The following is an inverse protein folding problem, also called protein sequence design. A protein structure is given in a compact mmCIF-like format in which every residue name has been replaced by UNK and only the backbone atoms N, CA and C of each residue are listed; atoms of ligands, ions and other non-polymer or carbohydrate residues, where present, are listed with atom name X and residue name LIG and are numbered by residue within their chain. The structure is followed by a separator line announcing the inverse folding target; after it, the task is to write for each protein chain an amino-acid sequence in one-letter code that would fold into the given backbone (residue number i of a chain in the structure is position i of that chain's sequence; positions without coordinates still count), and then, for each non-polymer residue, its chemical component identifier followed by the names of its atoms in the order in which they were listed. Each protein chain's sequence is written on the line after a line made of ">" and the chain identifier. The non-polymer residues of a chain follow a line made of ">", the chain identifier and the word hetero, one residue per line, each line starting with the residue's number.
data_IF_202619403800
#
_entry.id   IF_202619403800
#
_cell.length_a   1.000
_cell.length_b   1.000
_cell.length_c   1.000
_cell.angle_alpha   90.00
_cell.angle_beta   90.00
_cell.angle_gamma   90.00
#
_symmetry.space_group_name_H-M   'P 1'
#
loop_
_entity.id
_entity.type
_entity.pdbx_description
1 polymer ?
#
# COMPACT_ATOMS: atom_id res chain seq x y z
N UNK A 1 -12.52 -36.50 -34.44
CA UNK A 1 -13.19 -35.79 -33.94
C UNK A 1 -12.28 -34.94 -32.75
N UNK A 2 -11.28 -33.64 -32.78
CA UNK A 2 -10.55 -33.58 -31.59
C UNK A 2 -11.57 -33.53 -30.39
N UNK A 3 -11.61 -34.22 -29.30
CA UNK A 3 -12.58 -34.20 -28.72
C UNK A 3 -11.77 -33.03 -27.60
N UNK A 4 -12.62 -32.17 -26.76
CA UNK A 4 -12.15 -31.44 -25.56
C UNK A 4 -11.64 -32.51 -24.60
N UNK A 5 -10.79 -32.49 -24.02
CA UNK A 5 -10.63 -33.58 -23.01
C UNK A 5 -10.54 -32.74 -21.50
N UNK A 6 -11.56 -32.96 -20.74
CA UNK A 6 -11.77 -32.35 -19.25
C UNK A 6 -10.80 -33.40 -18.08
N UNK A 7 -9.73 -32.80 -17.22
CA UNK A 7 -9.05 -33.15 -16.09
C UNK A 7 -9.84 -32.36 -14.98
N UNK A 8 -9.78 -33.40 -13.87
CA UNK A 8 -10.68 -32.21 -12.44
C UNK A 8 -9.52 -31.41 -11.97
N UNK A 9 -8.30 -31.43 -12.16
CA UNK A 9 -6.81 -30.54 -11.92
C UNK A 9 -5.70 -30.57 -11.98
N UNK A 10 -4.70 -29.51 -11.56
CA UNK A 10 -3.70 -29.84 -12.65
C UNK A 10 -2.81 -31.02 -12.21
N UNK A 11 -2.81 -31.77 -10.64
CA UNK A 11 -2.05 -32.94 -10.49
C UNK A 11 -3.08 -33.99 -11.62
N UNK A 12 -3.80 -34.16 -12.12
CA UNK A 12 -4.41 -34.34 -13.45
C UNK A 12 -3.50 -34.34 -14.68
N UNK A 13 -3.34 -33.19 -14.67
CA UNK A 13 -3.38 -32.33 -15.56
C UNK A 13 -1.36 -32.81 -15.71
N UNK A 14 -0.98 -32.67 -15.15
CA UNK A 14 0.77 -33.45 -14.95
C UNK A 14 0.97 -34.33 -15.13
N UNK A 15 -0.23 -35.82 -15.23
CA UNK A 15 -0.45 -36.87 -15.47
C UNK A 15 -0.75 -37.80 -16.59
N UNK A 16 -1.55 -36.37 -17.50
CA UNK A 16 -2.15 -36.52 -18.79
C UNK A 16 -0.92 -36.88 -19.96
N UNK A 17 -1.17 -37.75 -20.98
CA UNK A 17 -0.50 -38.22 -21.76
C UNK A 17 -0.96 -37.33 -22.76
N UNK A 18 -0.10 -36.54 -23.64
CA UNK A 18 -0.21 -35.59 -24.91
C UNK A 18 -0.53 -36.22 -26.09
N UNK A 19 -0.42 -37.61 -26.36
CA UNK A 19 -0.65 -38.21 -27.34
C UNK A 19 -2.39 -38.53 -27.26
N UNK A 20 -2.65 -38.70 -25.98
CA UNK A 20 -4.50 -38.57 -26.57
C UNK A 20 -5.17 -37.22 -26.82
N UNK A 21 -4.44 -35.81 -26.34
CA UNK A 21 -4.47 -35.00 -26.57
C UNK A 21 -4.15 -34.23 -26.86
N UNK A 22 -3.66 -32.64 -27.49
CA UNK A 22 -2.57 -31.63 -27.46
C UNK A 22 -3.45 -30.61 -26.72
N UNK A 23 -4.76 -30.63 -26.36
CA UNK A 23 -5.44 -29.47 -26.26
C UNK A 23 -6.59 -30.11 -24.88
N UNK A 24 -6.13 -29.58 -23.64
CA UNK A 24 -7.01 -29.87 -22.31
C UNK A 24 -7.39 -28.97 -21.54
N UNK A 25 -8.56 -28.93 -20.76
CA UNK A 25 -9.36 -28.40 -19.96
C UNK A 25 -9.30 -28.62 -18.20
N UNK A 26 -9.27 -27.86 -17.53
CA UNK A 26 -9.01 -28.71 -16.26
C UNK A 26 -10.33 -27.77 -15.37
N UNK A 27 -10.84 -28.52 -14.45
CA UNK A 27 -11.96 -28.11 -13.77
C UNK A 27 -11.62 -26.95 -12.43
N UNK A 28 -10.58 -27.42 -11.97
CA UNK A 28 -10.11 -26.31 -10.83
C UNK A 28 -8.47 -26.63 -11.08
N UNK A 29 -7.90 -26.20 -9.62
CA UNK A 29 -6.41 -26.24 -9.16
C UNK A 29 -5.98 -27.72 -8.64
N UNK A 30 -6.99 -27.85 -7.74
CA UNK A 30 -6.92 -28.80 -6.71
C UNK A 30 -8.02 -29.50 -6.79
N UNK A 31 -9.47 -29.09 -6.98
CA UNK A 31 -10.29 -30.43 -7.52
C UNK A 31 -11.42 -29.10 -8.14
N UNK A 32 -12.56 -29.64 -8.69
CA UNK A 32 -13.43 -28.92 -9.53
C UNK A 32 -14.28 -27.90 -8.57
N UNK A 33 -14.40 -26.79 -9.54
CA UNK A 33 -14.63 -25.66 -8.83
C UNK A 33 -14.51 -24.54 -7.85
N UNK A 34 -12.87 -24.92 -7.93
CA UNK A 34 -12.56 -23.86 -6.86
C UNK A 34 -11.46 -22.51 -7.84
N UNK A 35 -12.21 -22.88 -8.84
CA UNK A 35 -11.75 -21.41 -9.19
C UNK A 35 -10.30 -20.97 -10.07
N UNK A 36 -9.26 -22.22 -9.91
CA UNK A 36 -8.11 -22.63 -10.41
C UNK A 36 -8.11 -23.50 -11.93
N UNK A 37 -9.10 -23.59 -12.29
CA UNK A 37 -9.31 -24.07 -13.23
C UNK A 37 -8.75 -23.10 -14.93
N UNK A 38 -8.78 -24.35 -15.57
CA UNK A 38 -8.71 -23.27 -17.16
C UNK A 38 -8.29 -24.64 -18.27
N UNK A 39 -7.92 -23.50 -19.72
CA UNK A 39 -7.61 -24.41 -20.95
C UNK A 39 -6.21 -24.33 -21.36
N UNK A 40 -5.83 -25.72 -21.49
CA UNK A 40 -4.11 -25.46 -21.70
C UNK A 40 -3.84 -26.70 -22.87
N UNK A 41 -2.74 -26.14 -23.80
CA UNK A 41 -2.21 -26.97 -24.90
C UNK A 41 -0.73 -27.45 -24.16
N UNK A 42 -0.76 -28.25 -25.22
CA UNK A 42 0.66 -29.26 -24.71
C UNK A 42 1.84 -28.46 -26.27
N UNK A 43 2.51 -27.99 -25.56
CA UNK A 43 4.05 -27.51 -25.92
C UNK A 43 5.10 -28.21 -26.09
N UNK A 44 5.20 -29.17 -26.96
CA UNK A 44 6.24 -30.79 -26.89
C UNK A 44 8.02 -30.27 -26.79
N UNK A 45 7.71 -29.14 -27.11
CA UNK A 45 9.94 -28.34 -27.19
C UNK A 45 9.71 -27.75 -25.95
N UNK A 46 9.08 -26.99 -25.43
CA UNK A 46 9.32 -25.95 -24.52
C UNK A 46 9.55 -26.70 -22.71
N UNK A 47 10.66 -26.13 -22.24
CA UNK A 47 11.66 -26.30 -21.37
C UNK A 47 11.55 -25.56 -19.97
N UNK A 48 10.76 -24.42 -20.24
CA UNK A 48 10.67 -23.57 -18.77
C UNK A 48 10.25 -24.69 -17.62
N UNK A 49 10.65 -23.29 -16.45
CA UNK A 49 10.43 -24.00 -15.01
C UNK A 49 8.90 -23.80 -14.96
N UNK A 50 8.59 -25.06 -14.10
CA UNK A 50 7.13 -25.30 -13.60
C UNK A 50 6.91 -23.89 -12.48
N UNK A 51 6.36 -23.32 -13.04
CA UNK A 51 5.95 -21.36 -12.42
C UNK A 51 4.38 -21.56 -11.50
N UNK A 52 4.19 -22.91 -11.23
CA UNK A 52 2.48 -23.12 -10.91
C UNK A 52 1.46 -22.52 -11.23
N UNK A 53 1.47 -22.15 -12.21
CA UNK A 53 0.21 -21.25 -12.69
C UNK A 53 -0.02 -21.22 -14.41
N UNK A 54 0.83 -20.99 -15.52
CA UNK A 54 0.90 -20.14 -16.57
C UNK A 54 1.65 -21.74 -17.22
N UNK A 55 2.84 -22.64 -16.64
CA UNK A 55 3.82 -23.46 -17.10
C UNK A 55 3.55 -24.79 -16.08
N UNK A 56 2.97 -25.73 -16.68
CA UNK A 56 3.26 -26.91 -15.72
C UNK A 56 4.02 -28.21 -16.39
N UNK A 57 5.01 -28.60 -15.97
CA UNK A 57 5.74 -29.52 -16.31
C UNK A 57 5.05 -31.16 -16.24
N UNK A 58 4.84 -31.60 -17.20
CA UNK A 58 4.40 -32.96 -17.32
C UNK A 58 5.25 -34.39 -16.37
N UNK A 59 4.54 -35.54 -15.53
CA UNK A 59 5.20 -35.80 -14.95
C UNK A 59 5.46 -36.99 -15.81
N UNK A 60 5.31 -37.37 -16.99
CA UNK A 60 5.20 -38.32 -18.08
C UNK A 60 6.39 -38.26 -19.21
N UNK A 61 6.69 -36.96 -18.97
CA UNK A 61 8.21 -36.62 -19.97
C UNK A 61 8.97 -35.30 -19.65
N UNK A 62 10.19 -35.57 -19.53
CA UNK A 62 11.03 -34.53 -18.73
C UNK A 62 11.24 -33.32 -20.16
N UNK A 63 11.03 -33.31 -20.83
CA UNK A 63 10.76 -32.34 -22.30
C UNK A 63 9.03 -32.04 -22.39
N UNK A 64 8.73 -30.87 -22.71
CA UNK A 64 7.06 -30.18 -23.07
C UNK A 64 6.71 -29.97 -21.53
N UNK A 65 5.35 -28.73 -22.06
CA UNK A 65 5.09 -28.15 -21.06
C UNK A 65 3.96 -28.15 -21.85
N UNK A 66 2.71 -27.88 -20.04
CA UNK A 66 1.06 -27.51 -20.69
C UNK A 66 1.21 -25.94 -20.21
N UNK A 67 0.82 -25.34 -21.07
CA UNK A 67 0.56 -24.43 -21.45
C UNK A 67 -1.08 -23.55 -20.72
N UNK A 68 -1.20 -22.91 -20.04
CA UNK A 68 -2.21 -22.15 -19.61
C UNK A 68 -2.90 -21.17 -20.61
N UNK A 69 -3.66 -21.24 -21.73
CA UNK A 69 -4.04 -20.33 -22.27
C UNK A 69 -4.61 -19.09 -21.46
N UNK A 70 -3.52 -17.98 -21.95
CA UNK A 70 -4.17 -16.77 -20.72
C UNK A 70 -4.05 -15.32 -21.42
N UNK A 71 -4.94 -14.66 -20.93
CA UNK A 71 -5.09 -12.68 -21.57
C UNK A 71 -4.47 -11.81 -21.20
N UNK A 72 -3.54 -12.15 -20.25
CA UNK A 72 -2.94 -10.93 -19.29
C UNK A 72 -3.85 -10.73 -18.19
N UNK A 73 -4.71 -11.37 -18.16
CA UNK A 73 -5.40 -10.99 -16.46
C UNK A 73 -5.17 -12.78 -15.97
N UNK A 74 -4.84 -12.53 -14.71
CA UNK A 74 -4.68 -13.62 -14.03
C UNK A 74 -5.23 -13.48 -12.47
N UNK A 75 -6.08 -14.94 -12.13
CA UNK A 75 -6.64 -15.53 -11.38
C UNK A 75 -5.44 -15.57 -9.74
N UNK A 76 -5.53 -15.37 -9.05
CA UNK A 76 -4.40 -15.62 -7.81
C UNK A 76 -4.66 -17.25 -7.81
N UNK A 77 -5.90 -18.01 -7.78
CA UNK A 77 -6.47 -19.30 -7.56
C UNK A 77 -5.59 -19.97 -9.12
N UNK A 78 -5.09 -19.81 -10.10
CA UNK A 78 -4.85 -20.47 -11.10
C UNK A 78 -3.23 -20.77 -10.77
N UNK A 79 -2.58 -20.19 -9.47
CA UNK A 79 -1.28 -20.44 -9.06
C UNK A 79 -1.52 -21.06 -7.96
N UNK A 80 -2.55 -21.76 -7.64
CA UNK A 80 -2.71 -22.97 -6.32
C UNK A 80 -2.61 -21.97 -4.69
N UNK A 81 -2.92 -20.86 -5.17
CA UNK A 81 -3.48 -19.65 -4.24
C UNK A 81 -4.80 -19.31 -3.18
N UNK A 82 -5.63 -20.54 -2.62
CA UNK A 82 -6.97 -20.94 -2.61
C UNK A 82 -7.09 -20.14 -1.19
N UNK A 83 -8.84 -19.60 -1.17
CA UNK A 83 -8.85 -19.13 0.49
C UNK A 83 -8.71 -20.01 1.45
N UNK A 84 -8.01 -19.67 2.52
CA UNK A 84 -8.11 -20.94 4.15
C UNK A 84 -6.41 -21.97 3.81
N UNK A 85 -5.94 -21.58 2.07
CA UNK A 85 -4.47 -22.54 2.09
C UNK A 85 -4.16 -22.06 2.85
N UNK A 86 -2.78 -22.61 3.60
CA UNK A 86 -2.30 -22.08 4.32
C UNK A 86 -1.33 -20.86 4.25
N UNK A 87 0.45 -21.11 4.10
CA UNK A 87 1.23 -20.59 3.57
C UNK A 87 0.83 -20.35 1.97
N UNK A 88 0.24 -19.37 1.53
CA UNK A 88 0.35 -19.24 0.26
C UNK A 88 1.28 -17.91 -0.51
N UNK A 89 2.16 -17.71 0.20
CA UNK A 89 3.69 -16.58 -0.05
C UNK A 89 3.86 -16.97 -1.22
N UNK A 90 4.32 -18.15 -1.56
CA UNK A 90 5.07 -18.24 -3.10
C UNK A 90 3.86 -18.50 -4.08
N UNK A 91 3.02 -18.76 -3.99
CA UNK A 91 1.95 -18.70 -5.20
C UNK A 91 1.40 -17.29 -5.56
N UNK A 92 1.79 -16.35 -4.38
CA UNK A 92 1.57 -14.82 -4.66
C UNK A 92 2.29 -14.41 -5.11
N UNK A 93 3.74 -14.99 -5.27
CA UNK A 93 5.06 -14.73 -5.87
C UNK A 93 5.04 -14.63 -7.04
N UNK A 94 4.59 -16.02 -7.80
CA UNK A 94 5.05 -16.94 -8.72
C UNK A 94 3.71 -16.13 -9.60
N UNK A 95 2.30 -15.42 -9.22
CA UNK A 95 1.08 -15.28 -9.92
C UNK A 95 1.76 -13.46 -10.20
N UNK A 96 2.32 -12.95 -9.29
CA UNK A 96 3.09 -11.59 -9.69
C UNK A 96 4.58 -11.57 -10.52
N UNK A 97 4.80 -12.82 -10.67
CA UNK A 97 5.79 -12.88 -11.54
C UNK A 97 5.78 -12.92 -12.77
N UNK A 98 4.20 -13.77 -12.89
CA UNK A 98 3.64 -13.71 -14.60
C UNK A 98 3.12 -12.18 -15.27
N UNK A 99 2.99 -11.37 -13.87
CA UNK A 99 3.04 -10.02 -14.09
C UNK A 99 4.15 -8.93 -14.71
N UNK A 100 5.16 -9.94 -15.06
CA UNK A 100 7.14 -8.83 -15.24
C UNK A 100 6.55 -8.11 -16.06
N UNK A 101 5.63 -8.50 -17.23
CA UNK A 101 5.42 -7.54 -18.84
C UNK A 101 4.59 -6.69 -18.94
N UNK A 102 3.50 -6.24 -17.30
CA UNK A 102 2.30 -5.92 -17.22
C UNK A 102 1.68 -6.84 -16.99
N UNK A 103 0.19 -6.68 -16.61
CA UNK A 103 -0.79 -7.32 -16.26
C UNK A 103 -1.88 -7.44 -15.04
N UNK A 104 -2.61 -7.80 -15.16
CA UNK A 104 -3.71 -7.51 -13.90
C UNK A 104 -3.28 -9.05 -12.95
N UNK A 105 -3.61 -9.22 -11.55
CA UNK A 105 -3.52 -9.78 -11.14
C UNK A 105 -4.68 -9.37 -9.73
N UNK A 106 -5.95 -10.44 -9.99
CA UNK A 106 -7.13 -10.61 -9.38
C UNK A 106 -7.32 -11.35 -8.31
N UNK A 107 -7.31 -10.89 -6.93
CA UNK A 107 -7.35 -12.04 -5.47
C UNK A 107 -9.07 -11.49 -5.07
N UNK A 108 -10.01 -12.83 -5.19
CA UNK A 108 -10.80 -12.99 -4.30
C UNK A 108 -11.01 -13.03 -3.44
N UNK A 109 -12.29 -12.85 -2.56
CA UNK A 109 -12.48 -12.79 -0.88
C UNK A 109 -12.03 -14.01 -0.50
N UNK A 110 -11.46 -13.97 0.78
CA UNK A 110 -10.59 -14.76 0.97
C UNK A 110 -9.65 -14.64 2.17
N UNK A 111 -9.72 -15.66 2.99
CA UNK A 111 -8.39 -15.12 3.71
C UNK A 111 -6.84 -15.54 3.09
N UNK A 112 -5.56 -15.10 3.17
CA UNK A 112 -4.80 -15.62 2.17
C UNK A 112 -3.28 -15.35 3.67
N UNK A 113 -2.60 -16.23 3.87
CA UNK A 113 -1.17 -15.88 4.49
C UNK A 113 -0.38 -15.36 4.03
N UNK A 114 0.48 -14.73 4.12
CA UNK A 114 1.90 -14.09 3.61
C UNK A 114 2.97 -13.87 4.80
N UNK A 115 4.08 -15.22 4.14
CA UNK A 115 5.22 -14.27 5.07
C UNK A 115 6.27 -14.60 4.96
N UNK A 116 6.38 -13.82 3.43
CA UNK A 116 7.72 -13.21 3.38
C UNK A 116 7.17 -11.57 2.02
N UNK A 117 8.04 -11.17 2.23
CA UNK A 117 7.72 -9.78 1.46
C UNK A 117 7.22 -10.15 -0.11
N UNK A 118 6.21 -9.67 -0.51
CA UNK A 118 5.64 -9.60 -2.52
C UNK A 118 6.32 -8.67 -2.91
N UNK A 119 7.11 -9.01 -4.49
CA UNK A 119 7.29 -8.01 -5.26
C UNK A 119 6.81 -8.02 -6.27
N UNK A 120 6.13 -6.54 -6.16
CA UNK A 120 4.95 -6.59 -7.33
C UNK A 120 5.72 -5.61 -8.82
N UNK A 121 5.79 -6.05 -10.01
CA UNK A 121 6.84 -5.48 -10.99
C UNK A 121 5.87 -4.03 -11.89
N UNK A 122 6.70 -3.53 -12.18
CA UNK A 122 6.51 -2.50 -12.72
C UNK A 122 5.11 -2.43 -14.46
N UNK A 123 3.79 -1.45 -14.21
CA UNK A 123 3.08 -1.82 -14.89
C UNK A 123 2.17 -3.05 -14.06
N UNK A 124 1.83 -3.60 -13.25
CA UNK A 124 1.23 -4.67 -12.66
C UNK A 124 -0.39 -4.01 -11.53
N UNK A 125 -1.33 -4.39 -12.45
CA UNK A 125 -2.22 -3.67 -11.39
C UNK A 125 -2.92 -5.04 -10.53
N UNK A 126 -2.82 -4.70 -9.13
CA UNK A 126 -3.48 -6.00 -8.10
C UNK A 126 -4.60 -5.41 -7.60
N UNK A 127 -5.77 -6.62 -8.08
CA UNK A 127 -7.42 -5.65 -7.63
C UNK A 127 -7.86 -6.88 -6.67
N UNK A 128 -8.34 -6.66 -5.71
CA UNK A 128 -9.59 -7.57 -5.01
C UNK A 128 -11.09 -6.96 -4.89
N UNK A 129 -11.92 -8.05 -4.21
CA UNK A 129 -13.15 -7.79 -3.89
C UNK A 129 -13.62 -6.49 -2.42
N UNK A 130 -12.32 -5.99 -2.05
CA UNK A 130 -12.30 -4.90 -1.04
C UNK A 130 -12.12 -5.65 0.25
N UNK A 131 -13.18 -5.26 1.53
CA UNK A 131 -12.60 -5.78 2.62
C UNK A 131 -12.35 -7.40 2.63
N UNK A 132 -13.29 -8.11 1.84
CA UNK A 132 -13.25 -9.74 2.09
C UNK A 132 -12.03 -10.43 1.18
N UNK A 133 -11.11 -9.28 0.68
CA UNK A 133 -9.64 -9.65 0.07
C UNK A 133 -8.79 -9.61 0.85
N UNK A 134 -8.56 -10.91 1.79
CA UNK A 134 -8.09 -10.33 3.51
C UNK A 134 -6.38 -11.23 3.19
N UNK A 135 -5.51 -9.93 3.46
CA UNK A 135 -4.03 -10.41 3.64
C UNK A 135 -3.57 -10.22 4.52
N UNK A 136 -3.09 -11.78 4.91
CA UNK A 136 -2.51 -11.25 5.99
C UNK A 136 -1.06 -12.08 6.43
N UNK A 137 -0.42 -10.48 6.59
CA UNK A 137 1.42 -10.72 6.62
C UNK A 137 1.87 -11.22 8.23
N UNK A 138 2.69 -12.03 7.88
CA UNK A 138 3.04 -12.36 9.29
C UNK A 138 4.76 -12.60 8.81
N UNK A 139 5.37 -11.88 8.13
CA UNK A 139 6.73 -11.56 7.23
C UNK A 139 7.82 -11.34 9.00
N UNK A 140 8.88 -10.68 8.53
CA UNK A 140 9.96 -10.82 9.44
C UNK A 140 9.99 -9.32 9.82
N UNK A 141 10.80 -9.22 10.72
CA UNK A 141 10.64 -7.77 11.54
C UNK A 141 11.50 -6.64 9.72
N UNK A 142 10.80 -5.75 10.14
CA UNK A 142 11.95 -4.72 9.04
C UNK A 142 11.48 -5.06 7.41
N UNK A 143 10.64 -5.52 7.49
CA UNK A 143 10.09 -5.75 6.35
C UNK A 143 8.64 -5.46 5.59
N UNK A 144 8.21 -5.15 4.43
CA UNK A 144 7.01 -4.83 3.71
C UNK A 144 5.97 -6.02 3.39
N UNK A 145 4.51 -6.25 3.74
CA UNK A 145 4.41 -7.19 2.83
C UNK A 145 4.13 -6.79 0.98
N UNK A 146 3.99 -5.41 0.91
CA UNK A 146 3.66 -4.98 -1.20
C UNK A 146 4.76 -4.25 -0.80
N UNK A 147 6.04 -4.88 -2.05
CA UNK A 147 7.33 -3.72 -2.16
C UNK A 147 7.41 -4.21 -3.86
N UNK A 148 8.24 -2.67 -4.57
CA UNK A 148 8.11 -2.73 -5.68
C UNK A 148 9.59 -4.08 -6.21
N UNK A 149 9.46 -4.67 -7.03
CA UNK A 149 10.46 -5.68 -7.46
C UNK A 149 11.37 -5.25 -7.84
N UNK A 150 11.61 -3.71 -8.39
CA UNK A 150 12.50 -2.79 -8.83
C UNK A 150 12.54 -1.65 -7.56
N UNK A 151 13.55 -1.20 -7.36
CA UNK A 151 13.44 0.17 -6.26
C UNK A 151 14.44 1.40 -7.60
N UNK A 152 15.30 0.80 -7.88
CA UNK A 152 15.28 2.25 -9.43
C UNK A 152 15.49 1.33 -11.03
N UNK A 153 15.54 2.14 -11.73
CA UNK A 153 14.69 3.27 -11.76
C UNK A 153 13.09 2.90 -11.04
N UNK A 154 12.74 4.15 -10.56
CA UNK A 154 11.11 3.97 -9.88
C UNK A 154 10.19 3.35 -10.78
N UNK A 155 9.07 2.70 -10.57
CA UNK A 155 8.25 1.85 -10.83
C UNK A 155 6.78 2.39 -10.30
N UNK A 156 5.79 2.28 -11.35
CA UNK A 156 4.40 2.23 -11.69
C UNK A 156 3.47 1.06 -11.46
N UNK A 157 2.69 1.43 -10.30
CA UNK A 157 1.66 0.25 -10.10
C UNK A 157 0.57 0.56 -9.95
N UNK A 158 -0.38 -0.11 -9.74
CA UNK A 158 -1.25 0.00 -9.25
C UNK A 158 -2.14 -1.25 -7.78
N UNK A 159 -2.74 -0.70 -6.49
CA UNK A 159 -3.51 -1.11 -5.86
C UNK A 159 -4.83 -1.29 -5.55
N UNK A 160 -5.94 -1.91 -5.44
CA UNK A 160 -7.06 -1.85 -6.09
C UNK A 160 -8.05 -2.58 -4.91
N UNK A 161 -8.88 -2.20 -3.53
CA UNK A 161 -9.71 -2.94 -3.10
C UNK A 161 -9.33 -4.49 -2.45
N UNK A 162 -7.96 -3.96 -1.28
CA UNK A 162 -7.09 -4.75 -0.64
C UNK A 162 -7.07 -4.73 0.46
N UNK A 163 -7.43 -5.48 1.32
CA UNK A 163 -7.59 -5.55 2.40
C UNK A 163 -6.45 -6.31 3.46
N UNK A 164 -5.43 -5.77 4.01
CA UNK A 164 -3.95 -5.91 4.38
C UNK A 164 -4.12 -6.00 5.75
N UNK A 165 -3.89 -7.01 6.66
CA UNK A 165 -3.81 -6.97 7.89
C UNK A 165 -2.07 -7.54 8.46
N UNK A 166 -1.20 -6.58 8.98
CA UNK A 166 -0.33 -6.48 9.81
C UNK A 166 0.39 -6.87 11.21
N UNK A 167 0.62 -8.70 10.96
CA UNK A 167 0.90 -9.46 12.75
C UNK A 167 2.40 -8.76 13.19
N UNK A 168 3.09 -8.44 12.68
CA UNK A 168 4.43 -8.93 12.84
C UNK A 168 5.31 -7.55 13.67
N UNK A 169 5.63 -6.89 14.65
CA UNK A 169 6.34 -6.01 15.35
C UNK A 169 7.08 -5.20 13.89
N UNK A 170 7.69 -3.92 13.77
CA UNK A 170 8.38 -3.28 12.94
C UNK A 170 8.56 -3.76 11.65
N UNK A 171 7.16 -3.85 11.19
CA UNK A 171 6.55 -4.34 9.88
C UNK A 171 5.61 -3.26 8.83
N UNK A 172 5.60 -3.51 7.62
CA UNK A 172 4.46 -2.91 6.71
C UNK A 172 3.52 -3.18 6.17
N UNK A 173 2.62 -2.88 5.83
CA UNK A 173 1.81 -3.12 4.44
C UNK A 173 1.97 -2.86 3.48
N UNK A 174 2.40 -1.57 3.39
CA UNK A 174 3.06 -1.48 1.73
C UNK A 174 4.11 -0.32 2.03
N UNK A 175 5.55 -1.01 1.29
CA UNK A 175 6.78 -0.51 1.00
C UNK A 175 6.93 0.66 -0.06
N UNK A 176 6.45 1.78 0.02
CA UNK A 176 6.45 2.77 -1.28
C UNK A 176 7.77 3.08 -2.09
N UNK A 177 9.14 2.43 -1.20
CA UNK A 177 10.41 2.67 -2.12
C UNK A 177 10.49 2.03 -3.09
N UNK A 178 10.19 2.21 -4.31
CA UNK A 178 10.75 2.54 -5.68
C UNK A 178 9.46 2.31 -6.35
N UNK A 179 8.40 2.71 -5.63
CA UNK A 179 7.18 3.45 -6.51
C UNK A 179 6.88 4.42 -6.39
N UNK A 180 6.66 4.79 -7.75
CA UNK A 180 6.30 6.46 -8.19
C UNK A 180 5.17 6.53 -8.73
N UNK A 181 4.26 7.37 -9.25
CA UNK A 181 3.13 7.88 -10.69
C UNK A 181 2.18 6.39 -10.18
N UNK A 182 2.17 5.84 -8.63
CA UNK A 182 1.09 4.52 -8.86
C UNK A 182 0.27 5.11 -7.53
N UNK A 183 -0.65 4.18 -7.90
CA UNK A 183 -2.23 4.17 -7.53
C UNK A 183 -2.64 3.45 -6.96
N UNK A 184 -2.89 3.95 -5.33
CA UNK A 184 -3.53 3.14 -4.30
C UNK A 184 -5.39 3.44 -4.08
N UNK A 185 -6.00 2.38 -3.97
CA UNK A 185 -7.65 2.63 -4.47
C UNK A 185 -8.68 2.17 -3.44
N UNK A 186 -9.10 2.49 -2.94
CA UNK A 186 -10.31 1.70 -1.83
C UNK A 186 -9.28 0.32 -1.09
N UNK A 187 -8.36 0.98 0.22
CA UNK A 187 -7.01 0.16 0.20
C UNK A 187 -7.91 0.05 1.90
N UNK A 188 -8.14 -1.19 2.95
CA UNK A 188 -7.96 -1.18 4.16
C UNK A 188 -6.83 -1.33 4.70
N UNK A 189 -6.02 -1.30 5.52
CA UNK A 189 -4.60 -2.02 6.15
C UNK A 189 -5.47 -1.43 7.66
N UNK A 190 -5.00 -2.92 8.31
CA UNK A 190 -5.38 -3.36 9.82
C UNK A 190 -3.66 -3.42 10.28
N UNK A 191 -3.57 -2.81 11.13
CA UNK A 191 -2.30 -2.89 12.05
C UNK A 191 -2.42 -3.48 13.41
N UNK A 192 -2.16 -4.58 13.32
CA UNK A 192 -2.48 -5.32 14.58
C UNK A 192 -1.20 -5.93 16.07
N UNK A 193 -0.31 -5.11 15.63
CA UNK A 193 1.09 -5.26 16.47
C UNK A 193 1.83 -3.82 16.43
N UNK A 194 2.42 -3.34 17.55
CA UNK A 194 3.01 -1.87 17.70
C UNK A 194 4.31 -1.88 16.34
N UNK A 195 4.52 -0.55 16.48
CA UNK A 195 5.77 -0.02 15.87
C UNK A 195 5.25 -0.46 14.17
N UNK A 196 4.26 -0.39 13.24
CA UNK A 196 3.89 -0.74 12.30
C UNK A 196 3.38 0.12 11.45
N UNK A 197 3.41 0.09 10.20
CA UNK A 197 3.03 1.06 9.41
C UNK A 197 2.12 1.14 8.13
N UNK A 198 1.01 1.67 7.99
CA UNK A 198 0.61 1.38 6.62
C UNK A 198 1.05 1.55 5.31
N UNK A 199 1.57 2.54 4.55
CA UNK A 199 2.61 3.30 3.80
C UNK A 199 3.60 4.08 4.08
N UNK A 200 4.28 3.19 3.88
CA UNK A 200 6.04 3.39 4.63
C UNK A 200 7.11 3.50 3.53
N UNK A 201 7.32 4.95 3.52
CA UNK A 201 8.24 5.49 2.42
C UNK A 201 9.29 6.59 3.02
N UNK A 202 11.01 5.44 3.08
CA UNK A 202 11.96 6.72 2.73
C UNK A 202 12.01 6.22 1.53
N UNK A 203 12.00 8.16 1.08
CA UNK A 203 12.64 8.09 -0.39
C UNK A 203 14.06 7.48 -0.88
N UNK A 204 14.19 7.07 -1.63
CA UNK A 204 15.48 6.70 -2.33
C UNK A 204 16.30 7.68 -3.65
N UNK A 205 15.86 8.92 -3.09
CA UNK A 205 15.80 10.00 -4.36
C UNK A 205 15.33 9.74 -5.59
N UNK A 206 14.37 8.62 -5.95
CA UNK A 206 13.43 8.25 -7.31
C UNK A 206 12.29 8.37 -6.59
N UNK A 207 12.18 7.84 -5.71
CA UNK A 207 10.88 7.06 -4.98
C UNK A 207 10.55 7.60 -3.64
N UNK A 208 9.01 7.45 -3.02
CA UNK A 208 8.17 7.78 -3.62
C UNK A 208 7.43 8.81 -4.12
N UNK A 209 7.22 9.16 -5.57
CA UNK A 209 6.73 10.80 -6.01
C UNK A 209 5.55 10.62 -6.51
N UNK A 210 4.57 11.29 -6.70
CA UNK A 210 3.51 11.47 -7.69
C UNK A 210 2.47 10.63 -7.56
N UNK A 211 2.41 9.87 -6.12
CA UNK A 211 1.28 8.62 -6.44
C UNK A 211 0.11 9.32 -5.91
N UNK A 212 -0.92 8.57 -6.28
CA UNK A 212 -2.02 9.21 -5.60
C UNK A 212 -2.90 7.92 -5.10
N UNK A 213 -3.20 8.14 -3.65
CA UNK A 213 -4.09 7.21 -2.59
C UNK A 213 -5.48 8.00 -2.90
N UNK A 214 -6.65 6.82 -3.01
CA UNK A 214 -8.46 7.33 -3.16
C UNK A 214 -8.85 6.33 -2.16
N UNK A 215 -9.09 7.01 -1.48
CA UNK A 215 -10.18 6.01 0.41
C UNK A 215 -9.01 5.12 0.95
N UNK A 216 -7.84 5.33 0.94
CA UNK A 216 -6.93 4.51 1.52
C UNK A 216 -6.99 4.51 3.07
N UNK A 217 -7.27 3.64 3.73
CA UNK A 217 -7.68 3.67 5.28
C UNK A 217 -6.36 2.58 6.37
N UNK A 218 -6.60 3.00 6.84
CA UNK A 218 -5.59 2.57 7.99
C UNK A 218 -6.15 2.55 9.62
N UNK A 219 -5.99 1.20 10.32
CA UNK A 219 -6.80 0.87 11.75
C UNK A 219 -5.40 0.50 12.74
N UNK A 220 -5.31 1.19 13.66
CA UNK A 220 -4.30 0.34 14.58
C UNK A 220 -4.69 -0.37 15.84
N UNK A 221 -3.71 -0.79 16.47
CA UNK A 221 -4.16 -1.39 17.60
C UNK A 221 -4.88 -0.74 19.10
N UNK A 222 -4.95 0.38 19.11
CA UNK A 222 -5.58 1.04 19.86
C UNK A 222 -3.98 1.33 20.72
N UNK A 223 -4.85 2.26 21.56
CA UNK A 223 -3.71 2.91 23.19
C UNK A 223 -2.70 3.53 23.10
N UNK A 224 -2.19 4.20 23.78
CA UNK A 224 -1.25 5.57 23.83
C UNK A 224 -0.19 5.44 23.75
N UNK A 225 0.80 4.02 23.11
CA UNK A 225 1.95 3.82 23.04
C UNK A 225 2.00 2.83 22.18
N UNK A 226 1.27 3.06 20.66
CA UNK A 226 1.73 2.05 19.93
C UNK A 226 2.25 2.00 19.03
N UNK A 227 2.90 2.81 18.27
CA UNK A 227 4.02 3.10 18.29
C UNK A 227 3.61 3.32 16.43
N UNK A 228 2.31 3.29 16.05
CA UNK A 228 2.12 2.80 14.75
C UNK A 228 1.41 3.99 13.94
N UNK A 229 1.83 4.17 11.82
CA UNK A 229 1.86 5.23 11.72
C UNK A 229 0.94 4.86 10.48
N UNK A 230 -0.08 5.62 10.02
CA UNK A 230 -0.96 5.49 8.99
C UNK A 230 0.00 5.65 7.62
N UNK A 231 0.56 6.96 7.15
CA UNK A 231 1.57 7.44 6.37
C UNK A 231 2.67 7.73 6.99
N UNK A 232 3.66 6.84 7.08
CA UNK A 232 5.09 6.97 7.19
C UNK A 232 5.85 7.27 6.54
N UNK A 233 6.29 8.80 5.80
CA UNK A 233 6.78 9.41 5.01
C UNK A 233 7.90 10.05 5.80
N UNK A 234 8.83 9.19 6.23
CA UNK A 234 10.43 9.99 7.00
C UNK A 234 11.42 9.21 6.39
N UNK A 235 12.54 10.36 6.25
CA UNK A 235 14.14 9.53 5.58
C UNK A 235 14.24 8.66 6.94
N UNK A 236 14.05 7.56 7.12
CA UNK A 236 14.35 6.64 7.75
C UNK A 236 15.75 6.04 7.48
N UNK A 237 16.64 6.22 6.15
CA UNK A 237 17.55 5.96 5.96
C UNK A 237 18.84 6.77 5.99
N UNK A 238 18.43 7.97 7.02
CA UNK A 238 19.14 9.18 7.57
C UNK A 238 19.42 9.93 5.80
N UNK A 239 18.53 9.62 5.14
CA UNK A 239 18.71 10.56 3.79
C UNK A 239 18.65 12.08 3.97
N UNK A 240 18.53 12.99 2.95
CA UNK A 240 18.41 13.82 3.10
C UNK A 240 16.33 14.28 2.29
N UNK A 241 16.41 13.35 1.24
CA UNK A 241 14.92 12.71 0.55
C UNK A 241 13.82 12.22 1.74
N UNK A 242 12.43 12.68 1.45
CA UNK A 242 11.19 12.24 1.49
C UNK A 242 10.23 12.38 0.28
N UNK A 243 9.07 11.28 1.04
CA UNK A 243 8.08 11.09 -0.02
C UNK A 243 7.55 12.41 -0.64
N UNK A 244 7.67 12.99 -1.68
CA UNK A 244 6.92 14.41 -2.59
C UNK A 244 5.98 14.41 -3.30
N UNK A 245 5.55 15.35 -3.13
CA UNK A 245 4.49 15.32 -4.93
C UNK A 245 3.51 14.19 -4.44
N UNK A 246 3.02 13.59 -3.87
CA UNK A 246 2.10 12.32 -3.15
C UNK A 246 0.81 13.31 -2.76
N UNK A 247 -0.25 12.40 -3.44
CA UNK A 247 -2.24 12.91 -2.68
C UNK A 247 -2.59 11.94 -2.38
N UNK A 248 -3.05 12.43 -1.27
CA UNK A 248 -4.55 11.70 -0.67
C UNK A 248 -5.26 12.24 -0.65
N UNK A 249 -6.44 11.45 -0.99
CA UNK A 249 -7.91 11.69 -1.14
C UNK A 249 -8.86 10.64 -0.31
N UNK A 250 -9.14 11.49 0.56
CA UNK A 250 -9.97 10.53 1.85
C UNK A 250 -9.43 9.46 2.37
N UNK A 251 -10.17 8.77 2.64
CA UNK A 251 -10.06 7.69 3.84
C UNK A 251 -10.32 7.84 5.37
N UNK A 252 -9.70 6.73 6.05
CA UNK A 252 -10.59 6.54 7.74
C UNK A 252 -8.86 5.94 8.43
N UNK A 253 -8.44 7.29 9.12
CA UNK A 253 -6.88 6.73 10.30
C UNK A 253 -7.76 6.46 11.16
N UNK A 254 -7.59 5.43 12.40
CA UNK A 254 -7.69 5.27 13.60
C UNK A 254 -7.19 4.97 14.42
N UNK A 255 -6.90 5.06 15.74
CA UNK A 255 -6.19 4.01 16.67
C UNK A 255 -4.86 4.06 16.40
N UNK A 256 -3.85 4.80 15.85
CA UNK A 256 -2.91 5.18 16.04
C UNK A 256 -1.86 6.10 16.14
N UNK A 257 -0.35 5.81 17.03
CA UNK A 257 -0.04 6.43 17.56
C UNK A 257 0.18 7.99 16.47
N UNK A 258 0.06 8.19 15.38
CA UNK A 258 0.60 8.83 14.05
C UNK A 258 -0.63 8.58 12.86
N UNK A 259 -1.41 9.51 12.66
CA UNK A 259 -2.00 9.22 10.89
C UNK A 259 -1.12 9.71 10.25
N UNK A 260 -0.44 10.35 9.79
CA UNK A 260 0.52 11.34 9.04
C UNK A 260 1.91 12.13 9.84
N UNK A 261 3.47 11.13 9.21
CA UNK A 261 4.33 11.78 9.28
C UNK A 261 4.76 12.40 7.80
N UNK A 262 5.11 13.61 7.60
CA UNK A 262 5.17 13.80 6.14
C UNK A 262 6.55 14.73 6.93
N UNK A 263 8.16 14.02 6.19
CA UNK A 263 9.19 15.30 5.92
C UNK A 263 9.43 15.41 4.66
N UNK A 264 8.44 15.06 3.66
CA UNK A 264 8.67 15.69 2.67
C UNK A 264 7.65 17.08 2.49
N UNK A 265 7.87 17.09 0.97
CA UNK A 265 6.79 18.75 0.36
C UNK A 265 6.37 18.52 -0.87
N UNK A 266 5.50 19.57 -1.15
CA UNK A 266 4.06 19.51 -2.28
C UNK A 266 3.33 18.17 -1.86
N UNK A 267 3.27 17.39 -0.80
CA UNK A 267 2.23 16.63 -0.57
C UNK A 267 0.78 17.11 -0.32
N UNK A 268 -0.06 16.36 -0.28
CA UNK A 268 -1.55 17.25 -0.91
C UNK A 268 -2.62 16.27 -0.01
N UNK A 269 -3.17 16.33 1.38
CA UNK A 269 -3.83 15.84 1.64
C UNK A 269 -5.34 16.17 1.60
N UNK A 270 -6.66 15.37 1.36
CA UNK A 270 -7.86 15.77 1.16
C UNK A 270 -8.87 15.15 1.68
N UNK A 271 -10.01 15.35 2.61
CA UNK A 271 -10.88 14.97 3.02
C UNK A 271 -10.83 13.64 4.04
N UNK A 272 -9.51 13.43 4.40
CA UNK A 272 -9.32 12.78 5.31
C UNK A 272 -10.07 12.77 6.75
N UNK A 273 -10.63 11.59 7.86
CA UNK A 273 -11.40 11.50 8.64
C UNK A 273 -10.38 10.66 9.61
N UNK A 274 -9.59 11.37 10.46
CA UNK A 274 -9.15 10.97 12.00
C UNK A 274 -9.60 10.72 12.85
N UNK A 275 -9.61 9.68 13.74
CA UNK A 275 -9.99 9.03 15.00
C UNK A 275 -9.44 8.55 16.00
N UNK A 276 -9.34 8.87 17.32
CA UNK A 276 -8.16 8.44 18.60
C UNK A 276 -6.66 8.11 17.63
N UNK A 277 -6.37 9.64 17.77
CA UNK A 277 -5.05 9.56 17.44
C UNK A 277 -4.07 10.40 18.13
N UNK A 278 -2.75 10.07 18.23
CA UNK A 278 -1.94 11.05 19.17
C UNK A 278 -2.03 12.25 18.55
N UNK A 279 -0.93 12.14 17.33
CA UNK A 279 -0.87 13.12 16.39
C UNK A 279 -1.83 12.63 15.07
N UNK A 280 -2.42 14.15 14.59
CA UNK A 280 -2.83 13.87 13.17
C UNK A 280 -1.87 14.34 12.11
N UNK A 281 -1.51 15.35 11.68
CA UNK A 281 -0.25 15.40 10.84
C UNK A 281 0.93 16.01 11.60
N UNK A 282 2.09 15.24 11.75
CA UNK A 282 3.27 15.83 12.21
C UNK A 282 4.35 16.02 11.03
N UNK A 283 4.58 16.83 11.04
CA UNK A 283 5.47 18.25 9.77
C UNK A 283 6.81 17.95 10.33
N UNK A 284 7.87 16.90 9.53
CA UNK A 284 9.33 17.65 9.96
C UNK A 284 9.94 17.88 9.07
N UNK A 285 11.59 18.06 8.91
CA UNK A 285 12.62 17.94 8.05
C UNK A 285 12.82 16.32 8.24
N UNK A 286 13.83 15.82 7.23
CA UNK A 286 14.98 14.83 7.61
C UNK A 286 15.71 15.35 8.59
N UNK A 287 16.20 14.73 9.24
CA UNK A 287 17.06 15.22 10.26
C UNK A 287 18.70 15.05 10.05
N UNK A 288 18.79 14.93 8.98
CA UNK A 288 20.30 15.20 8.25
C UNK A 288 19.75 16.89 7.18
N UNK A 289 18.86 17.18 7.46
CA UNK A 289 18.64 18.91 6.92
C UNK A 289 18.22 19.98 7.93
N UNK A 290 18.59 19.25 9.43
CA UNK A 290 18.15 20.40 9.95
C UNK A 290 18.59 21.61 9.45
N UNK A 291 20.25 21.32 9.56
CA UNK A 291 21.28 22.36 9.19
C UNK A 291 21.54 22.79 7.88
N UNK A 292 21.06 22.11 6.94
CA UNK A 292 20.69 22.09 5.78
C UNK A 292 21.05 24.10 5.09
N UNK A 293 21.73 23.84 3.82
CA UNK A 293 20.76 25.22 3.16
C UNK A 293 19.54 25.60 2.87
N UNK A 294 19.07 24.11 2.22
CA UNK A 294 17.75 24.01 2.13
C UNK A 294 16.84 23.39 2.91
N UNK A 295 16.60 24.41 3.22
CA UNK A 295 15.25 23.54 4.64
C UNK A 295 14.30 24.14 4.18
N UNK A 296 13.01 23.51 4.98
CA UNK A 296 11.58 23.71 4.55
C UNK A 296 11.11 22.75 3.71
N UNK A 297 9.89 22.72 4.24
CA UNK A 297 8.80 21.98 3.39
C UNK A 297 7.44 22.59 3.11
N UNK A 298 6.89 22.28 2.06
CA UNK A 298 5.05 22.85 2.14
C UNK A 298 4.15 21.61 1.92
N UNK A 299 2.93 21.76 2.11
CA UNK A 299 2.51 20.73 2.52
C UNK A 299 0.58 20.90 2.59
N UNK A 300 -0.06 20.59 1.87
CA UNK A 300 -1.45 20.97 2.15
C UNK A 300 -2.50 20.15 2.64
N UNK A 301 -3.21 20.56 3.89
CA UNK A 301 -4.64 19.95 4.32
C UNK A 301 -5.96 20.54 4.21
N UNK A 302 -7.07 19.33 2.99
CA UNK A 302 -8.22 20.06 2.98
C UNK A 302 -9.40 19.56 3.43
N UNK A 303 -10.22 19.69 4.43
CA UNK A 303 -11.78 19.28 4.77
C UNK A 303 -11.28 18.09 5.45
N UNK A 304 -10.07 18.45 6.48
CA UNK A 304 -10.01 17.65 7.28
C UNK A 304 -11.04 17.53 8.38
N UNK A 305 -12.08 16.35 9.00
CA UNK A 305 -12.64 16.00 9.78
C UNK A 305 -11.42 15.44 10.94
N UNK A 306 -11.87 15.66 12.01
CA UNK A 306 -10.91 14.46 13.27
C UNK A 306 -11.95 14.62 14.32
N UNK A 307 -11.62 13.75 15.04
CA UNK A 307 -12.12 13.34 16.45
C UNK A 307 -11.63 12.76 17.35
N UNK A 308 -11.10 13.31 18.59
CA UNK A 308 -10.39 12.71 19.76
C UNK A 308 -8.69 12.77 18.90
N UNK A 309 -8.25 13.04 18.39
CA UNK A 309 -6.74 13.70 17.80
C UNK A 309 -6.23 14.07 19.31
N UNK A 310 -5.38 14.04 19.81
CA UNK A 310 -4.50 14.78 21.16
C UNK A 310 -4.09 16.13 20.37
N UNK A 311 -3.33 15.68 19.68
CA UNK A 311 -2.46 17.01 18.67
C UNK A 311 -3.04 16.87 17.47
N UNK A 312 -3.87 18.18 16.77
CA UNK A 312 -4.12 17.73 15.14
C UNK A 312 -2.92 18.22 14.17
N UNK A 313 -2.00 19.25 14.28
CA UNK A 313 -1.40 19.30 13.52
C UNK A 313 0.10 19.86 14.57
N UNK A 314 1.42 19.09 14.16
CA UNK A 314 2.25 19.42 15.06
C UNK A 314 3.41 19.18 13.89
N UNK A 315 4.23 20.85 14.03
CA UNK A 315 4.96 21.64 13.08
C UNK A 315 6.28 20.74 14.22
N UNK A 316 7.34 20.20 14.20
CA UNK A 316 8.79 19.29 14.64
C UNK A 316 9.70 20.34 14.13
N UNK A 317 9.42 21.00 12.98
CA UNK A 317 10.96 21.76 12.67
C UNK A 317 9.69 23.11 11.89
N UNK A 318 10.55 24.24 12.58
CA UNK A 318 10.46 25.72 12.24
C UNK A 318 9.94 26.13 10.50
N UNK A 319 10.97 25.40 10.21
CA UNK A 319 10.16 25.90 8.52
C UNK A 319 9.50 24.83 7.94
N UNK A 320 8.77 23.95 8.35
CA UNK A 320 7.85 23.00 8.26
C UNK A 320 6.39 24.00 8.25
N UNK A 321 6.49 24.71 6.78
CA UNK A 321 5.26 25.00 6.47
C UNK A 321 3.59 24.82 5.72
N UNK A 322 2.55 24.81 6.39
CA UNK A 322 1.21 24.06 6.08
C UNK A 322 0.41 25.21 5.97
N UNK A 323 -0.31 24.67 4.71
CA UNK A 323 -1.87 25.23 4.51
C UNK A 323 -2.99 23.96 5.31
N UNK A 324 -3.72 24.43 6.04
CA UNK A 324 -4.83 23.93 6.23
C UNK A 324 -6.07 24.38 6.55
N UNK A 325 -7.03 23.75 5.82
CA UNK A 325 -8.73 23.71 6.00
C UNK A 325 -9.52 22.50 6.77
N UNK A 326 -10.22 22.34 7.79
CA UNK A 326 -10.36 21.65 8.86
C UNK A 326 -12.37 21.79 8.29
N UNK A 327 -12.96 20.74 8.58
CA UNK A 327 -14.19 20.90 8.51
C UNK A 327 -15.12 20.51 9.90
N UNK A 328 -14.58 19.21 10.67
CA UNK A 328 -15.37 19.63 11.88
C UNK A 328 -14.35 18.65 12.98
N UNK A 329 -13.85 19.42 14.22
CA UNK A 329 -12.49 18.89 15.05
C UNK A 329 -13.26 19.07 16.07
N UNK A 330 -13.14 17.92 17.05
CA UNK A 330 -13.86 17.90 18.51
C UNK A 330 -12.67 16.93 19.33
N UNK A 331 -12.70 16.86 20.17
CA UNK A 331 -11.75 15.77 21.19
C UNK A 331 -10.81 15.90 21.48
N UNK A 332 -9.92 17.04 20.71
CA UNK A 332 -8.74 17.45 20.20
C UNK A 332 -8.11 18.26 21.97
N UNK A 333 -6.59 18.12 22.16
CA UNK A 333 -5.86 18.98 23.62
C UNK A 333 -5.41 19.71 22.64
N UNK A 334 -4.96 19.93 21.30
CA UNK A 334 -4.41 20.76 20.65
C UNK A 334 -4.07 20.95 19.38
N UNK A 335 -4.86 21.89 18.91
CA UNK A 335 -5.45 21.77 17.56
C UNK A 335 -4.11 22.19 16.61
N UNK A 336 -3.17 23.00 17.00
CA UNK A 336 -1.78 23.37 16.39
C UNK A 336 -0.31 23.10 17.40
N UNK A 337 0.63 22.86 17.49
CA UNK A 337 1.40 22.45 18.05
C UNK A 337 2.61 23.09 16.89
N UNK A 338 2.93 24.40 17.21
CA UNK A 338 4.40 25.18 16.35
C UNK A 338 5.16 25.34 16.80
N UNK A 339 6.58 25.24 16.59
CA UNK A 339 7.65 26.01 17.11
C UNK A 339 7.97 26.74 16.17
N UNK A 340 6.95 27.14 15.12
CA UNK A 340 6.97 28.59 14.48
C UNK A 340 5.36 28.92 13.76
N UNK A 341 4.80 29.93 13.95
CA UNK A 341 3.62 30.26 13.16
C UNK A 341 3.97 30.72 11.99
N UNK A 342 4.88 31.35 11.20
CA UNK A 342 5.19 32.08 10.29
C UNK A 342 5.32 31.01 9.57
N UNK A 343 4.73 31.28 8.16
CA UNK A 343 4.13 30.93 6.77
C UNK A 343 3.17 29.48 6.77
N UNK A 344 2.55 29.89 8.35
CA UNK A 344 1.76 28.66 8.34
C UNK A 344 0.08 29.48 8.16
N UNK A 345 -0.69 28.69 7.52
CA UNK A 345 -2.15 29.15 7.02
C UNK A 345 -3.04 27.46 7.67
N UNK A 346 -3.85 28.27 9.14
CA UNK A 346 -4.52 27.54 9.20
C UNK A 346 -6.59 28.09 9.55
N UNK A 347 -7.44 27.12 8.90
CA UNK A 347 -8.66 27.64 8.40
C UNK A 347 -9.48 26.41 9.31
N UNK A 348 -9.95 26.79 10.35
CA UNK A 348 -11.00 25.31 11.66
C UNK A 348 -12.22 25.72 11.80
N UNK A 349 -13.21 25.21 11.74
CA UNK A 349 -14.26 25.23 11.73
C UNK A 349 -14.73 24.40 12.79
N UNK A 350 -14.60 25.07 14.21
CA UNK A 350 -14.84 24.35 15.57
C UNK A 350 -16.53 24.38 16.23
N UNK A 351 -17.14 22.98 16.63
CA UNK A 351 -17.75 23.22 17.49
C UNK A 351 -17.53 21.98 18.87
N UNK A 352 -16.98 22.70 19.70
CA UNK A 352 -16.03 22.64 21.00
C UNK A 352 -16.79 22.72 22.14
N UNK A 353 -17.23 21.98 23.34
CA UNK A 353 -18.21 22.34 24.29
C UNK A 353 -17.62 23.13 25.36
N UNK A 354 -16.85 23.71 25.09
CA UNK A 354 -15.95 24.82 26.63
C UNK A 354 -15.82 25.97 25.88
N UNK A 355 -16.35 26.97 26.20
CA UNK A 355 -16.27 28.27 26.03
C UNK A 355 -15.05 29.28 25.44
N UNK A 356 -13.81 28.26 25.44
CA UNK A 356 -12.45 28.84 24.86
C UNK A 356 -12.32 27.97 23.76
N UNK A 357 -13.32 27.07 23.23
CA UNK A 357 -13.19 26.56 22.22
C UNK A 357 -14.43 27.17 21.18
N UNK A 358 -15.42 28.41 21.42
CA UNK A 358 -15.88 29.01 20.63
C UNK A 358 -15.27 29.77 19.23
N UNK A 359 -15.77 29.32 18.04
CA UNK A 359 -15.26 30.00 16.85
C UNK A 359 -14.52 31.15 17.22
N UNK A 360 -12.87 30.77 16.65
CA UNK A 360 -11.83 31.66 16.57
C UNK A 360 -10.72 31.79 15.67
N UNK A 361 -11.32 32.97 14.51
CA UNK A 361 -10.85 32.64 13.22
C UNK A 361 -8.91 33.40 13.66
N UNK A 362 -8.34 32.21 14.42
CA UNK A 362 -6.69 32.47 14.74
C UNK A 362 -6.35 33.05 13.53
N UNK A 363 -5.86 33.85 13.29
CA UNK A 363 -5.63 34.35 11.76
C UNK A 363 -4.20 34.46 12.24
N UNK A 364 -2.96 33.70 12.37
CA UNK A 364 -1.44 33.52 12.72
C UNK A 364 -0.49 34.26 11.24
N UNK A 365 -1.37 35.26 10.67
CA UNK A 365 -0.35 35.67 9.33
C UNK A 365 0.63 36.56 9.86
N UNK A 366 2.02 35.83 9.93
CA UNK A 366 3.24 36.90 9.91
C UNK A 366 3.73 36.84 8.84
N UNK A 367 3.94 37.53 7.56
CA UNK A 367 4.58 37.44 6.52
C UNK A 367 5.74 38.13 6.64
N UNK A 368 6.48 37.49 6.24
CA UNK A 368 8.14 38.07 5.47
C UNK A 368 8.16 38.11 4.26
N UNK A 369 8.26 39.34 3.74
CA UNK A 369 8.51 38.85 2.43
C UNK A 369 9.62 38.45 1.95
N UNK A 370 10.17 37.51 0.75
CA UNK A 370 11.58 37.05 0.82
C UNK A 370 11.97 38.33 0.37
N UNK A 371 12.53 38.60 1.10
CA UNK A 371 14.04 39.74 0.31
C UNK A 371 14.63 38.94 -0.76
N UNK A 372 15.04 39.17 -1.88
CA UNK A 372 15.68 38.83 -3.42
C UNK A 372 16.76 40.15 -3.24
N UNK A 373 18.26 39.99 -2.53
CA UNK A 373 19.08 40.60 -2.66
C UNK A 373 19.65 41.10 -4.95
N UNK A 374 19.77 42.16 -5.14
CA UNK A 374 19.88 42.74 -5.96
C UNK A 374 21.20 41.77 -6.62
#
# INVERSE_FOLDING_TARGET
>A
MQHLYAVQSIAELRQFDPFFSEQLRTSGYRKPGDGGGGDFYWAAEDTQADDGGLVFKSELNPKGRWRRISTGLFDIRQFGALPVSGDVTQQFQQALDACRKGGSLYIPSGHYTIRQPLMVHQGTTVRGDGLLSEIHYYGPEETGCWNAAQRSPATAMTFAGLNTFVHTQNTRAYTLTGMSFSRFDNLFVHLRCPNTSAYYGPANGESPYYNVFTNCHASGPGGDTNGCIAFDWAAYDDGIQAPNANQVFGGHINSLQIAVRCQGTGNIFHGQVLEMVDVGYEFDLPKNRYDDASKGISNDVMGLYTEYAKVVFEQRHETCYLTAQTCMITGHKELFRGKSKENCVLLSSHSGQLPMNRSFFEKAINFRPLEFGE
#
